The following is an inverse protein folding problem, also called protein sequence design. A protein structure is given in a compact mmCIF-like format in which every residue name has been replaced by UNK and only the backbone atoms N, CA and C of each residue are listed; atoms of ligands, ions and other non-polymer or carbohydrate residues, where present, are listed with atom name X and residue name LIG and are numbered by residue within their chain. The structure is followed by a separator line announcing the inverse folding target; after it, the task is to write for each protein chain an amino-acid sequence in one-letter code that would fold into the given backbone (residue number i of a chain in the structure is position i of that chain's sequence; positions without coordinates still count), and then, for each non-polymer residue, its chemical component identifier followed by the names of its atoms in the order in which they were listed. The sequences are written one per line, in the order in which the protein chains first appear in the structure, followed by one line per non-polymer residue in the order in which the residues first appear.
data_IF_882234948467
#
_entry.id   IF_882234948467
#
_cell.length_a   1.000
_cell.length_b   1.000
_cell.length_c   1.000
_cell.angle_alpha   90.00
_cell.angle_beta   90.00
_cell.angle_gamma   90.00
#
_symmetry.space_group_name_H-M   'P 1'
#
loop_
_entity.id
_entity.type
_entity.pdbx_description
1 polymer ?
#
# COMPACT_ATOMS: atom_id res chain seq x y z
N UNK A 1 -6.77 -33.20 8.52
CA UNK A 1 -5.79 -32.39 8.24
C UNK A 1 -6.55 -30.82 8.37
N UNK A 2 -5.97 -29.84 8.74
CA UNK A 2 -6.61 -28.38 8.83
C UNK A 2 -6.11 -27.55 7.70
N UNK A 3 -7.06 -27.51 7.10
CA UNK A 3 -6.49 -26.50 5.95
C UNK A 3 -5.31 -25.29 5.98
N UNK A 4 -5.12 -25.06 7.39
CA UNK A 4 -4.24 -24.39 7.80
C UNK A 4 -2.98 -24.79 7.73
N UNK A 5 -2.90 -26.14 8.44
CA UNK A 5 -1.60 -26.90 8.50
C UNK A 5 -0.95 -27.29 7.36
N UNK A 6 -2.16 -27.95 6.23
CA UNK A 6 -1.67 -27.88 5.01
C UNK A 6 -0.72 -27.15 3.90
N UNK A 7 -1.39 -25.71 4.34
CA UNK A 7 -1.03 -24.46 3.79
C UNK A 7 0.71 -24.62 4.54
N UNK A 8 0.90 -24.17 5.79
CA UNK A 8 2.02 -24.02 6.48
C UNK A 8 3.30 -25.42 5.94
N UNK A 9 2.80 -26.36 6.04
CA UNK A 9 3.24 -28.10 5.32
C UNK A 9 4.22 -27.52 3.82
N UNK A 10 2.92 -26.42 2.87
CA UNK A 10 3.32 -26.74 1.57
C UNK A 10 4.10 -25.53 1.51
N UNK A 11 4.35 -24.45 2.14
CA UNK A 11 5.58 -23.25 1.89
C UNK A 11 6.78 -23.66 1.40
N UNK A 12 7.54 -22.58 0.32
CA UNK A 12 8.35 -22.91 -0.16
C UNK A 12 8.76 -24.21 -0.91
N UNK A 13 7.24 -24.80 -1.24
CA UNK A 13 8.02 -26.03 -2.37
C UNK A 13 7.85 -26.13 -3.12
N UNK A 14 9.20 -26.49 -3.85
CA UNK A 14 9.68 -26.91 -5.06
C UNK A 14 8.74 -27.55 -6.29
N UNK A 15 8.53 -26.62 -7.15
CA UNK A 15 7.82 -27.51 -8.46
C UNK A 15 8.91 -27.87 -9.03
N UNK A 16 8.13 -29.08 -10.06
CA UNK A 16 9.43 -30.07 -11.35
C UNK A 16 10.30 -29.08 -11.92
N UNK A 17 9.46 -28.00 -11.76
CA UNK A 17 10.44 -26.62 -12.66
C UNK A 17 11.34 -26.04 -11.84
N UNK A 18 11.90 -26.14 -10.48
CA UNK A 18 12.92 -25.56 -9.84
C UNK A 18 12.10 -24.58 -8.68
N UNK A 19 10.76 -23.85 -9.65
CA UNK A 19 10.31 -22.35 -8.72
C UNK A 19 9.71 -23.08 -7.15
N UNK A 20 10.32 -21.95 -6.41
CA UNK A 20 9.83 -22.45 -4.73
C UNK A 20 8.43 -21.59 -5.04
N UNK A 21 7.40 -22.09 -4.84
CA UNK A 21 5.84 -21.41 -5.17
C UNK A 21 5.81 -21.33 -3.50
N UNK A 22 4.58 -20.64 -2.98
CA UNK A 22 4.04 -20.69 -1.52
C UNK A 22 4.78 -19.75 -0.42
N UNK A 23 4.28 -18.23 -1.03
CA UNK A 23 5.13 -17.27 -0.09
C UNK A 23 4.15 -17.36 1.49
N UNK A 24 4.38 -17.22 2.50
CA UNK A 24 3.90 -16.98 3.60
C UNK A 24 2.26 -16.12 3.62
N UNK A 25 2.98 -15.09 3.18
CA UNK A 25 1.81 -13.50 2.53
C UNK A 25 0.59 -14.26 2.01
N UNK A 26 0.61 -15.36 1.33
CA UNK A 26 0.09 -15.71 0.35
C UNK A 26 -0.97 -17.14 0.68
N UNK A 27 -0.27 -17.96 1.31
CA UNK A 27 -0.86 -18.57 2.32
C UNK A 27 -1.75 -18.25 3.22
N UNK A 28 -0.98 -17.12 4.17
CA UNK A 28 -1.96 -16.29 4.93
C UNK A 28 -3.34 -15.54 4.40
N UNK A 29 -2.89 -15.10 3.12
CA UNK A 29 -4.03 -14.58 2.78
C UNK A 29 -5.15 -15.69 2.20
N UNK A 30 -5.05 -16.52 1.84
CA UNK A 30 -5.98 -17.82 1.98
C UNK A 30 -6.48 -18.11 2.97
N UNK A 31 -5.67 -18.40 4.11
CA UNK A 31 -6.70 -18.50 5.28
C UNK A 31 -7.40 -17.19 5.63
N UNK A 32 -6.66 -16.24 5.70
CA UNK A 32 -8.30 -14.78 5.41
C UNK A 32 -9.17 -15.08 4.77
N UNK A 33 -9.04 -15.35 3.51
CA UNK A 33 -10.41 -15.55 2.66
C UNK A 33 -11.59 -16.70 2.72
N UNK A 34 -10.86 -17.63 3.48
CA UNK A 34 -12.03 -18.53 4.08
C UNK A 34 -12.80 -17.96 5.69
N UNK A 35 -11.63 -17.38 6.67
CA UNK A 35 -12.08 -16.34 7.66
C UNK A 35 -13.20 -15.42 6.84
N UNK A 36 -12.83 -14.75 5.88
CA UNK A 36 -14.06 -13.40 5.21
C UNK A 36 -15.16 -14.07 4.93
N UNK A 37 -15.34 -15.77 4.28
CA UNK A 37 -16.35 -16.21 3.88
C UNK A 37 -17.38 -16.30 5.25
N UNK A 38 -16.76 -17.32 6.28
CA UNK A 38 -17.62 -17.44 8.03
C UNK A 38 -18.18 -16.05 8.16
N UNK A 39 -17.56 -14.68 8.24
CA UNK A 39 -17.66 -13.57 8.63
C UNK A 39 -19.12 -13.09 7.75
N UNK A 40 -18.96 -13.22 6.38
CA UNK A 40 -20.25 -12.93 5.50
C UNK A 40 -20.95 -14.06 6.10
N UNK A 41 -21.02 -15.16 5.88
CA UNK A 41 -22.27 -15.84 6.08
C UNK A 41 -22.84 -15.70 7.37
N UNK A 42 -22.12 -15.02 8.75
CA UNK A 42 -22.73 -14.86 9.96
C UNK A 42 -23.78 -13.56 9.48
N UNK A 43 -23.05 -12.38 8.74
CA UNK A 43 -23.62 -11.19 8.54
C UNK A 43 -24.97 -11.20 7.74
N UNK A 44 -24.99 -12.31 6.98
CA UNK A 44 -25.79 -12.71 6.43
C UNK A 44 -27.24 -13.78 7.21
N UNK A 45 -26.58 -13.75 8.32
CA UNK A 45 -27.32 -14.84 9.47
C UNK A 45 -27.69 -16.08 9.08
N UNK A 46 -27.08 -16.30 7.93
CA UNK A 46 -26.93 -18.00 7.18
C UNK A 46 -26.41 -18.93 8.86
N UNK A 47 -25.47 -18.49 9.22
CA UNK A 47 -25.02 -19.42 10.19
C UNK A 47 -25.10 -18.46 11.63
N UNK A 48 -25.28 -19.21 12.68
CA UNK A 48 -25.55 -18.31 13.92
C UNK A 48 -24.40 -18.32 14.71
N UNK A 49 -23.24 -17.89 15.05
CA UNK A 49 -22.15 -17.59 15.89
C UNK A 49 -22.80 -18.38 17.16
N UNK A 50 -22.70 -19.61 17.45
CA UNK A 50 -23.56 -19.81 19.12
C UNK A 50 -22.16 -20.33 20.02
N UNK A 51 -22.25 -20.01 21.30
CA UNK A 51 -21.37 -21.27 21.78
C UNK A 51 -20.61 -22.58 21.55
N UNK A 52 -22.04 -22.94 20.75
CA UNK A 52 -21.38 -24.82 19.80
C UNK A 52 -20.63 -24.38 18.92
N UNK A 53 -21.38 -23.49 17.73
CA UNK A 53 -20.30 -23.19 16.65
C UNK A 53 -19.73 -22.34 16.56
N UNK A 54 -18.71 -21.89 16.79
CA UNK A 54 -17.60 -21.29 16.98
C UNK A 54 -16.39 -21.08 16.01
N UNK A 55 -16.33 -21.01 14.57
CA UNK A 55 -15.44 -21.72 13.41
C UNK A 55 -14.35 -21.61 14.50
N UNK A 56 -14.24 -20.03 14.74
CA UNK A 56 -12.55 -19.54 14.80
C UNK A 56 -12.63 -18.47 16.38
N UNK A 57 -11.56 -18.73 17.36
CA UNK A 57 -11.43 -17.22 18.27
C UNK A 57 -11.26 -16.52 17.54
N UNK A 58 -12.05 -15.27 17.97
CA UNK A 58 -11.58 -14.10 17.98
C UNK A 58 -11.28 -13.59 19.04
N UNK A 59 -10.20 -12.61 18.50
CA UNK A 59 -9.83 -12.08 19.73
C UNK A 59 -9.55 -10.20 19.30
N UNK A 60 -10.61 -9.18 20.67
CA UNK A 60 -10.60 -8.18 20.17
C UNK A 60 -9.57 -7.47 20.72
N UNK A 61 -8.87 -6.69 19.60
CA UNK A 61 -7.60 -5.82 19.90
C UNK A 61 -7.76 -4.57 19.76
N UNK A 62 -7.95 -3.60 20.61
CA UNK A 62 -8.13 -2.19 20.70
C UNK A 62 -7.00 -1.33 19.83
N UNK A 63 -6.85 -0.60 18.97
CA UNK A 63 -6.08 -0.01 18.12
C UNK A 63 -5.91 1.36 18.30
N UNK A 64 -5.55 2.14 19.15
CA UNK A 64 -5.57 3.62 19.34
C UNK A 64 -5.09 4.49 17.86
N UNK A 65 -5.55 4.81 17.50
CA UNK A 65 -5.13 5.42 16.15
C UNK A 65 -4.58 7.09 16.68
N UNK A 66 -2.94 7.08 16.42
CA UNK A 66 -2.58 8.21 16.83
C UNK A 66 -2.54 8.83 15.39
N UNK A 67 -3.02 10.48 15.48
CA UNK A 67 -2.99 11.05 14.13
C UNK A 67 -1.36 11.58 14.84
N UNK A 68 -0.41 11.45 13.93
CA UNK A 68 0.77 11.86 14.55
C UNK A 68 1.90 12.94 14.20
N UNK A 69 0.52 13.21 12.75
CA UNK A 69 0.82 14.46 12.05
C UNK A 69 0.46 16.12 12.13
N UNK A 70 -0.54 16.07 13.43
CA UNK A 70 -0.99 17.07 13.60
C UNK A 70 -0.62 18.01 14.71
N UNK A 71 0.17 18.35 15.58
CA UNK A 71 0.75 18.36 16.43
C UNK A 71 0.42 19.91 16.17
N UNK A 72 -0.58 20.65 16.07
CA UNK A 72 -1.08 21.84 16.02
C UNK A 72 -1.65 22.02 17.22
N UNK A 73 -1.11 22.96 18.20
CA UNK A 73 -1.63 23.51 19.15
C UNK A 73 -3.15 22.90 20.31
N UNK A 74 -3.92 22.23 19.48
CA UNK A 74 -5.00 21.58 20.13
C UNK A 74 -4.54 20.07 21.35
N UNK A 75 -3.44 20.02 21.62
CA UNK A 75 -3.19 18.82 22.67
C UNK A 75 -2.70 19.23 23.94
N UNK A 76 -3.26 20.83 24.49
CA UNK A 76 -3.36 20.97 25.62
C UNK A 76 -4.74 20.75 26.77
N UNK A 77 -5.63 20.15 25.95
CA UNK A 77 -6.91 19.44 26.65
C UNK A 77 -6.86 18.17 25.78
N UNK A 78 -5.77 16.91 25.59
CA UNK A 78 -5.99 15.82 25.42
C UNK A 78 -6.86 15.26 26.51
N UNK A 79 -6.52 15.45 27.83
CA UNK A 79 -6.93 14.59 29.00
C UNK A 79 -8.16 14.97 29.29
N UNK A 80 -8.74 16.02 28.36
CA UNK A 80 -10.57 16.16 28.61
C UNK A 80 -11.34 15.63 27.30
N UNK A 81 -10.17 15.35 26.46
CA UNK A 81 -10.97 14.53 25.23
C UNK A 81 -10.60 13.26 24.86
N UNK A 82 -10.82 12.74 26.10
CA UNK A 82 -10.72 11.23 26.19
C UNK A 82 -12.07 10.05 25.21
N UNK A 83 -13.20 11.11 25.29
CA UNK A 83 -13.97 10.59 24.33
C UNK A 83 -13.76 10.71 23.13
N UNK A 84 -12.34 11.13 22.46
CA UNK A 84 -12.60 11.64 20.67
C UNK A 84 -11.47 10.82 20.37
N UNK A 85 -10.51 10.00 20.89
CA UNK A 85 -9.27 9.31 20.75
C UNK A 85 -10.06 7.87 19.75
N UNK A 86 -10.09 8.00 18.48
CA UNK A 86 -10.78 6.75 17.77
C UNK A 86 -9.90 5.96 18.30
N UNK A 87 -10.75 4.69 19.54
CA UNK A 87 -10.00 3.61 19.36
C UNK A 87 -11.10 2.84 18.38
N UNK A 88 -10.32 2.03 17.71
CA UNK A 88 -11.20 0.67 16.87
C UNK A 88 -10.87 -0.52 17.27
N UNK A 89 -12.02 -0.68 17.76
CA UNK A 89 -11.72 -2.05 18.14
C UNK A 89 -11.35 -3.43 16.87
N UNK A 90 -10.34 -3.67 16.96
CA UNK A 90 -9.90 -4.28 15.35
C UNK A 90 -10.08 -6.22 16.08
N UNK A 91 -11.18 -6.88 15.37
CA UNK A 91 -11.28 -8.32 15.54
C UNK A 91 -10.15 -9.16 15.15
N UNK A 92 -9.72 -9.44 15.49
CA UNK A 92 -7.92 -10.47 15.10
C UNK A 92 -8.27 -11.90 15.23
N UNK A 93 -8.17 -13.20 14.27
CA UNK A 93 -8.11 -14.28 14.55
C UNK A 93 -6.69 -14.71 14.78
N UNK A 94 -6.18 -15.56 15.48
CA UNK A 94 -4.88 -16.19 15.99
C UNK A 94 -4.06 -17.26 14.50
N UNK A 95 -4.71 -17.52 13.78
CA UNK A 95 -4.94 -18.42 12.76
C UNK A 95 -3.59 -17.94 11.63
N UNK A 96 -3.42 -16.73 11.28
CA UNK A 96 -2.22 -15.98 10.68
C UNK A 96 -1.06 -15.95 11.47
N UNK A 97 -1.20 -16.23 13.11
CA UNK A 97 0.30 -16.03 13.83
C UNK A 97 1.53 -16.69 13.16
N UNK A 98 1.12 -18.45 12.88
CA UNK A 98 2.48 -19.30 12.16
C UNK A 98 2.67 -18.84 10.85
N UNK A 99 2.05 -17.97 10.02
CA UNK A 99 2.85 -17.48 8.51
C UNK A 99 4.11 -16.32 8.92
N UNK A 100 3.90 -15.26 9.97
CA UNK A 100 4.32 -14.26 10.05
C UNK A 100 6.23 -14.77 10.65
N UNK A 101 6.53 -16.28 11.09
CA UNK A 101 7.71 -16.29 11.91
C UNK A 101 8.20 -17.31 11.15
N UNK A 102 7.88 -17.58 9.78
CA UNK A 102 8.58 -18.93 8.69
C UNK A 102 9.52 -17.85 7.80
N UNK A 103 10.80 -18.04 8.56
CA UNK A 103 12.19 -17.41 7.89
C UNK A 103 12.04 -18.17 6.41
N UNK A 104 12.35 -17.16 5.23
CA UNK A 104 12.51 -17.56 4.55
C UNK A 104 13.47 -18.40 4.05
N UNK A 105 13.43 -19.70 3.10
CA UNK A 105 14.66 -20.02 3.16
C UNK A 105 15.66 -19.64 2.08
N UNK A 106 17.07 -20.01 2.59
CA UNK A 106 18.23 -19.08 1.93
C UNK A 106 18.12 -19.33 0.77
N UNK A 107 17.76 -20.45 -0.32
CA UNK A 107 17.71 -21.28 -1.27
C UNK A 107 16.35 -19.78 -2.64
N UNK A 108 15.75 -19.29 -1.54
CA UNK A 108 14.46 -19.03 -2.20
C UNK A 108 14.95 -17.79 -3.63
N UNK A 109 14.80 -17.90 -4.66
CA UNK A 109 15.63 -16.46 -5.73
C UNK A 109 13.99 -15.52 -5.24
N UNK A 110 13.29 -14.90 -4.36
CA UNK A 110 12.91 -13.71 -4.12
C UNK A 110 13.45 -12.64 -3.88
N UNK A 111 13.71 -11.67 -5.00
CA UNK A 111 14.33 -10.67 -5.09
C UNK A 111 13.60 -9.61 -4.50
N UNK A 112 13.80 -8.96 -3.70
CA UNK A 112 13.48 -7.70 -3.01
C UNK A 112 14.08 -6.60 -4.07
N UNK A 113 12.74 -5.46 -3.90
CA UNK A 113 12.38 -4.48 -4.75
C UNK A 113 13.46 -3.63 -4.16
N UNK A 114 14.73 -3.82 -4.40
CA UNK A 114 15.53 -2.39 -4.06
C UNK A 114 15.65 -1.56 -4.98
N UNK A 115 15.65 0.15 -4.00
CA UNK A 115 15.45 1.14 -4.88
C UNK A 115 16.57 1.42 -6.11
N UNK A 116 16.28 2.04 -6.85
CA UNK A 116 17.29 2.71 -7.78
C UNK A 116 18.56 2.77 -7.93
N UNK A 117 19.65 2.76 -7.51
CA UNK A 117 21.40 3.56 -7.25
C UNK A 117 20.83 4.84 -7.72
N UNK A 118 21.67 6.02 -7.63
CA UNK A 118 21.88 7.63 -8.84
C UNK A 118 22.33 6.98 -10.35
N UNK A 119 23.44 5.76 -9.93
CA UNK A 119 24.37 5.75 -11.17
C UNK A 119 23.16 4.65 -12.34
N UNK A 120 22.17 3.98 -11.69
CA UNK A 120 20.98 3.22 -12.39
C UNK A 120 19.85 4.58 -12.90
N UNK A 121 19.67 5.17 -11.75
CA UNK A 121 19.17 6.13 -12.58
C UNK A 121 18.92 6.86 -13.56
N UNK A 122 20.26 7.22 -13.74
CA UNK A 122 20.78 8.22 -14.94
C UNK A 122 21.03 7.34 -16.26
N UNK A 123 21.20 6.11 -15.78
CA UNK A 123 21.53 5.46 -17.18
C UNK A 123 19.49 5.08 -17.79
N UNK A 124 18.81 5.27 -16.64
CA UNK A 124 17.48 4.65 -17.44
C UNK A 124 16.91 6.51 -18.09
N UNK A 125 17.64 7.66 -17.65
CA UNK A 125 17.39 9.03 -18.19
C UNK A 125 17.90 8.95 -19.20
N UNK A 126 19.12 8.38 -19.79
CA UNK A 126 19.52 8.45 -21.09
C UNK A 126 18.30 7.59 -22.02
N UNK A 127 18.35 6.76 -21.25
CA UNK A 127 17.26 5.93 -21.71
C UNK A 127 16.13 6.38 -22.59
N UNK A 128 15.33 6.75 -21.57
CA UNK A 128 14.15 7.91 -21.73
C UNK A 128 14.38 8.56 -22.89
N UNK A 129 15.44 9.12 -22.83
CA UNK A 129 15.39 10.30 -24.18
C UNK A 129 14.68 11.79 -23.75
N UNK A 130 14.83 11.70 -21.98
CA UNK A 130 13.41 12.79 -21.55
C UNK A 130 13.89 14.31 -22.65
N UNK A 131 14.55 14.71 -22.95
CA UNK A 131 14.77 15.93 -23.61
C UNK A 131 14.11 15.94 -25.03
N UNK A 132 14.20 14.77 -25.94
CA UNK A 132 14.04 14.21 -27.24
C UNK A 132 12.56 13.65 -27.95
N UNK A 133 12.23 13.22 -26.56
CA UNK A 133 11.13 12.06 -26.93
C UNK A 133 9.42 12.64 -26.19
N UNK A 134 8.91 13.20 -27.34
CA UNK A 134 6.90 13.47 -27.38
C UNK A 134 6.48 12.19 -26.79
N UNK A 135 7.15 10.75 -25.83
CA UNK A 135 6.56 9.82 -25.50
C UNK A 135 6.36 10.08 -24.10
N UNK A 136 4.70 9.99 -24.50
CA UNK A 136 3.98 10.29 -23.06
C UNK A 136 4.67 9.12 -22.17
N UNK A 137 5.01 7.98 -22.14
CA UNK A 137 4.93 6.75 -21.08
C UNK A 137 6.40 7.69 -20.46
N UNK A 138 7.54 7.98 -21.50
CA UNK A 138 8.84 8.44 -20.71
C UNK A 138 8.99 9.30 -19.91
N UNK A 139 7.58 10.38 -20.26
CA UNK A 139 7.57 11.58 -18.84
C UNK A 139 6.77 11.06 -17.85
N UNK A 140 5.67 10.17 -18.39
CA UNK A 140 5.32 9.42 -16.92
C UNK A 140 6.59 8.64 -16.05
N UNK A 141 7.39 7.83 -15.95
CA UNK A 141 8.49 7.19 -15.87
C UNK A 141 9.03 7.92 -14.79
N UNK A 142 9.48 8.97 -15.79
CA UNK A 142 10.49 9.70 -15.02
C UNK A 142 9.47 11.39 -14.08
N UNK A 143 8.28 11.43 -13.96
CA UNK A 143 7.75 11.70 -12.97
C UNK A 143 7.37 10.87 -11.81
N UNK A 144 7.65 9.69 -12.09
CA UNK A 144 7.07 8.88 -10.83
C UNK A 144 8.29 8.57 -10.33
N UNK A 145 9.46 8.54 -11.11
CA UNK A 145 10.89 8.05 -10.59
C UNK A 145 11.74 9.24 -9.71
N UNK A 146 10.88 10.94 -9.84
CA UNK A 146 11.33 12.02 -8.90
C UNK A 146 10.11 12.46 -8.01
N UNK A 147 8.49 11.76 -7.85
CA UNK A 147 7.95 12.02 -7.25
C UNK A 147 7.59 11.08 -6.10
N UNK A 148 7.82 9.55 -6.48
CA UNK A 148 7.66 8.44 -5.96
C UNK A 148 5.54 8.24 -6.18
N UNK A 149 5.17 8.92 -7.23
CA UNK A 149 3.53 8.75 -7.55
C UNK A 149 3.06 6.94 -7.57
N UNK A 150 2.57 6.84 -7.26
CA UNK A 150 1.65 5.30 -7.44
C UNK A 150 1.10 5.08 -8.47
N UNK A 151 1.04 4.30 -9.60
CA UNK A 151 0.64 4.03 -10.63
C UNK A 151 -1.01 4.62 -10.88
N UNK A 152 -1.84 4.40 -9.94
CA UNK A 152 -3.18 5.14 -9.97
C UNK A 152 -3.37 6.19 -10.13
N UNK A 153 -1.98 6.76 -9.32
CA UNK A 153 -1.77 8.38 -8.72
C UNK A 153 -1.72 8.97 -10.28
N UNK A 154 -0.58 8.20 -11.25
CA UNK A 154 0.11 8.47 -12.18
C UNK A 154 -0.85 8.69 -13.28
N UNK A 155 -1.76 7.38 -13.52
CA UNK A 155 -2.31 7.83 -14.23
C UNK A 155 -3.81 8.37 -14.29
N UNK A 156 -4.06 9.30 -13.01
CA UNK A 156 -5.37 9.53 -13.05
C UNK A 156 -4.38 11.59 -12.29
N UNK A 157 -3.10 11.66 -12.77
CA UNK A 157 -2.74 12.93 -12.88
C UNK A 157 -2.99 14.15 -12.96
N UNK A 158 -3.91 14.93 -12.39
CA UNK A 158 -4.79 15.75 -13.33
C UNK A 158 -3.54 17.10 -13.91
N UNK A 159 -4.29 17.78 -14.97
CA UNK A 159 -3.79 19.44 -16.32
C UNK A 159 -4.49 20.03 -15.02
N UNK A 160 -4.92 19.83 -14.01
CA UNK A 160 -5.31 21.17 -13.53
C UNK A 160 -4.10 21.40 -12.47
N UNK A 161 -3.40 20.94 -12.14
CA UNK A 161 -1.95 21.00 -11.50
C UNK A 161 -0.59 21.22 -11.99
N UNK A 162 -0.90 21.20 -12.81
CA UNK A 162 0.45 21.40 -14.04
C UNK A 162 0.64 23.02 -14.60
N UNK A 163 1.65 23.55 -13.55
CA UNK A 163 1.76 25.11 -13.96
C UNK A 163 3.20 25.57 -13.83
N UNK A 164 3.49 26.80 -14.78
CA UNK A 164 4.41 27.09 -14.77
C UNK A 164 5.21 27.23 -13.17
N UNK A 165 6.43 26.53 -13.29
CA UNK A 165 7.06 26.93 -11.89
C UNK A 165 7.97 27.93 -11.82
N UNK A 166 7.38 28.41 -10.00
CA UNK A 166 7.48 29.81 -9.41
C UNK A 166 8.79 29.69 -8.77
N UNK A 167 9.17 28.17 -8.27
CA UNK A 167 10.13 28.00 -7.60
C UNK A 167 10.80 26.50 -7.97
N UNK A 168 12.04 26.36 -7.42
CA UNK A 168 13.04 24.88 -7.67
C UNK A 168 11.93 23.52 -7.52
N UNK A 169 11.14 23.85 -6.05
CA UNK A 169 10.17 22.85 -6.13
C UNK A 169 8.77 23.04 -5.79
N UNK A 170 8.01 22.50 -6.72
CA UNK A 170 6.41 22.77 -6.51
C UNK A 170 5.72 22.13 -5.87
N UNK A 171 4.89 22.78 -5.06
CA UNK A 171 4.03 21.88 -3.97
C UNK A 171 2.83 21.81 -4.69
N UNK A 172 2.67 20.22 -5.03
CA UNK A 172 1.19 20.33 -5.36
C UNK A 172 0.33 19.51 -4.67
N UNK A 173 -1.28 19.34 -4.07
CA UNK A 173 -1.81 19.17 -3.70
C UNK A 173 -2.38 18.15 -4.55
N UNK A 174 -2.96 16.82 -4.33
CA UNK A 174 -3.53 15.83 -5.12
C UNK A 174 -4.58 15.25 -4.35
N UNK A 175 -5.66 15.07 -4.66
CA UNK A 175 -6.40 13.77 -4.07
C UNK A 175 -8.05 13.97 -4.68
N UNK A 176 -8.74 12.84 -4.63
CA UNK A 176 -9.60 12.16 -5.32
C UNK A 176 -11.01 13.64 -5.27
N UNK A 177 -10.90 14.02 -4.35
CA UNK A 177 -11.92 15.63 -3.53
C UNK A 177 -11.68 16.55 -4.13
N UNK A 178 -9.90 16.70 -4.60
CA UNK A 178 -9.41 17.95 -4.68
C UNK A 178 -9.39 18.31 -5.74
N UNK A 179 -8.79 17.22 -7.02
CA UNK A 179 -8.40 17.34 -8.08
C UNK A 179 -8.45 16.16 -8.94
N UNK A 180 -9.42 15.54 -8.71
CA UNK A 180 -10.06 13.92 -9.26
C UNK A 180 -8.66 12.54 -9.36
N UNK A 181 -7.72 13.41 -8.31
CA UNK A 181 -6.80 12.24 -8.33
C UNK A 181 -6.87 11.15 -7.64
N UNK A 182 -7.03 9.98 -7.89
CA UNK A 182 -7.12 8.45 -7.13
C UNK A 182 -6.14 8.28 -6.57
N UNK A 183 -5.75 9.18 -5.29
CA UNK A 183 -5.09 8.62 -4.20
C UNK A 183 -5.48 7.55 -3.19
N UNK A 184 -4.57 6.91 -2.59
CA UNK A 184 -4.81 5.41 -1.26
C UNK A 184 -5.55 5.82 -0.66
N UNK A 185 -7.13 5.35 -0.40
CA UNK A 185 -7.71 5.51 0.81
C UNK A 185 -8.58 6.50 0.53
N UNK A 186 -8.47 7.68 -0.83
CA UNK A 186 -9.01 8.85 -1.28
C UNK A 186 -8.68 9.84 0.07
N UNK A 187 -6.96 9.80 0.71
CA UNK A 187 -6.47 10.86 1.37
C UNK A 187 -5.88 11.67 0.10
N UNK A 188 -6.10 13.03 0.55
CA UNK A 188 -5.52 13.96 0.09
C UNK A 188 -3.97 14.23 0.28
N UNK A 189 -2.94 14.44 -0.30
CA UNK A 189 -1.34 14.70 0.36
C UNK A 189 -0.55 15.46 -0.59
N UNK A 190 0.12 15.76 -0.09
CA UNK A 190 1.20 16.91 -0.88
C UNK A 190 2.28 16.57 -1.29
N UNK A 191 2.65 16.67 -2.72
CA UNK A 191 4.04 15.68 -3.34
C UNK A 191 4.64 17.49 -3.54
N UNK A 192 6.29 17.23 -3.97
CA UNK A 192 6.82 18.09 -4.07
C UNK A 192 7.54 17.40 -5.30
N UNK A 193 7.50 18.80 -6.56
CA UNK A 193 7.96 18.28 -7.68
C UNK A 193 9.42 18.80 -8.37
N UNK A 194 10.35 18.73 -8.60
CA UNK A 194 11.08 19.76 -9.20
C UNK A 194 10.60 20.11 -10.65
N UNK A 195 11.46 21.15 -10.49
CA UNK A 195 10.93 22.69 -11.32
C UNK A 195 11.02 22.14 -12.80
N UNK A 196 12.28 21.09 -13.20
CA UNK A 196 12.64 20.67 -14.22
C UNK A 196 11.69 19.94 -15.02
N UNK A 197 11.07 18.55 -13.94
CA UNK A 197 9.76 17.63 -13.87
C UNK A 197 8.32 18.74 -14.34
N UNK A 198 8.51 19.43 -14.04
CA UNK A 198 7.02 20.71 -13.68
C UNK A 198 7.06 21.39 -15.39
N UNK A 199 8.12 22.25 -15.25
CA UNK A 199 8.20 22.49 -16.93
C UNK A 199 7.92 21.39 -18.14
N UNK A 200 8.66 20.82 -17.97
CA UNK A 200 8.27 19.25 -18.88
C UNK A 200 6.73 19.32 -18.77
N UNK A 201 6.33 19.02 -17.99
CA UNK A 201 4.69 18.77 -17.93
C UNK A 201 3.80 19.86 -18.28
N UNK A 202 4.59 21.17 -18.29
CA UNK A 202 3.81 22.47 -18.80
C UNK A 202 4.10 21.97 -20.25
N UNK A 203 4.93 22.10 -20.79
CA UNK A 203 5.19 21.75 -22.41
C UNK A 203 4.36 21.02 -22.76
N UNK A 204 4.58 19.83 -21.96
CA UNK A 204 3.28 18.46 -22.87
C UNK A 204 1.46 18.72 -22.54
N UNK A 205 1.30 19.83 -21.83
CA UNK A 205 -0.03 19.75 -21.28
C UNK A 205 -0.29 20.69 -22.75
#
# INVERSE_FOLDING_TARGET
MRYRDYLLENLYTKDETGKVGGSPSTASNYVLKVVNYFIFLHRQRIISISKTFRPFEFKAKTVRISNKGNRAQHEMLSHLNRSHSKEIIVYTTGLTRPFKNIKKPQDADIRELNPLREDEKQELYKHLDIENSSDTKALMVYLKTETGLRLEELITFPASVVDKPKAKVVKVQIGENINGCLTKFKKNRTIEIPASVMDLLYEYK
#
